data_IF_560938774543
#
_entry.id   IF_560938774543
#
_cell.length_a   1.000
_cell.length_b   1.000
_cell.length_c   1.000
_cell.angle_alpha   90.00
_cell.angle_beta   90.00
_cell.angle_gamma   90.00
#
_symmetry.space_group_name_H-M   'P 1'
#
loop_
_entity.id
_entity.type
_entity.pdbx_description
1 polymer ?
#
# COMPACT_ATOMS: atom_id res chain seq x y z
N UNK A 1 -4.34 28.90 -1.08
CA UNK A 1 -3.81 28.39 -1.83
C UNK A 1 -4.91 28.17 -3.44
N UNK A 2 -6.03 27.75 -2.47
CA UNK A 2 -7.49 27.29 -3.36
C UNK A 2 -7.76 28.17 -4.11
N UNK A 3 -8.03 29.57 -3.26
CA UNK A 3 -8.94 30.70 -4.05
C UNK A 3 -7.66 31.44 -5.25
N UNK A 4 -6.57 30.96 -5.41
CA UNK A 4 -5.79 31.13 -6.66
C UNK A 4 -5.58 30.01 -7.70
N UNK A 5 -5.95 28.96 -6.51
CA UNK A 5 -5.57 27.40 -7.53
C UNK A 5 -6.43 26.71 -7.14
N UNK A 6 -7.90 26.72 -7.94
CA UNK A 6 -8.57 26.00 -7.46
C UNK A 6 -8.81 24.45 -7.64
N UNK A 7 -7.85 23.95 -8.77
CA UNK A 7 -7.66 22.73 -9.29
C UNK A 7 -6.64 22.04 -8.61
N UNK A 8 -5.86 22.13 -7.62
CA UNK A 8 -4.45 22.08 -6.99
C UNK A 8 -5.19 21.49 -5.95
N UNK A 9 -4.32 19.81 -5.99
CA UNK A 9 -4.28 19.15 -4.93
C UNK A 9 -3.53 19.53 -4.03
N UNK A 10 -3.95 19.18 -2.64
CA UNK A 10 -2.79 19.48 -1.16
C UNK A 10 -2.97 18.20 -0.92
N UNK A 11 -1.99 17.90 -0.44
CA UNK A 11 -1.40 16.56 0.36
C UNK A 11 -0.65 16.80 1.41
N UNK A 12 -0.84 16.53 2.82
CA UNK A 12 -0.24 16.88 3.48
C UNK A 12 0.70 15.23 3.89
N UNK A 13 1.88 15.59 4.28
CA UNK A 13 3.02 14.63 4.83
C UNK A 13 2.74 14.75 6.29
N UNK A 14 2.51 14.11 6.85
CA UNK A 14 2.17 14.09 9.20
C UNK A 14 1.94 13.27 9.23
N UNK A 15 3.04 13.38 10.34
CA UNK A 15 2.98 11.83 10.96
C UNK A 15 2.41 11.28 12.67
N UNK A 16 1.62 12.66 12.46
CA UNK A 16 0.63 13.14 13.79
C UNK A 16 -0.76 12.61 13.69
N UNK A 17 -0.94 12.47 14.99
CA UNK A 17 -2.48 12.43 15.27
C UNK A 17 -3.28 13.89 15.39
N UNK A 18 -2.83 14.58 14.68
CA UNK A 18 -3.66 16.31 14.68
C UNK A 18 -4.44 16.06 14.13
N UNK A 19 -5.65 16.49 14.60
CA UNK A 19 -7.17 16.10 13.64
C UNK A 19 -7.69 17.38 12.48
N UNK A 20 -8.33 17.00 11.56
CA UNK A 20 -8.74 17.65 10.44
C UNK A 20 -8.03 17.87 9.64
N UNK A 21 -6.73 17.26 9.24
CA UNK A 21 -6.11 17.73 8.53
C UNK A 21 -6.67 17.85 6.77
N UNK A 22 -7.38 16.57 6.50
CA UNK A 22 -8.49 16.83 5.82
C UNK A 22 -9.63 17.27 5.34
N UNK A 23 -10.16 17.96 6.92
CA UNK A 23 -11.96 18.15 7.17
C UNK A 23 -11.43 19.82 6.06
N UNK A 24 -12.78 20.50 5.71
CA UNK A 24 -12.93 21.22 4.97
C UNK A 24 -12.36 22.46 6.41
N UNK A 25 -12.13 23.95 6.13
CA UNK A 25 -11.62 25.06 6.16
C UNK A 25 -13.23 25.57 7.24
N UNK A 26 -14.22 25.62 6.47
CA UNK A 26 -15.31 25.99 6.86
C UNK A 26 -15.88 25.25 8.13
N UNK A 27 -15.45 23.84 8.10
CA UNK A 27 -15.89 23.04 9.25
C UNK A 27 -14.54 22.89 10.07
N UNK A 28 -13.46 23.94 10.25
CA UNK A 28 -12.57 24.36 11.38
C UNK A 28 -11.42 23.42 10.99
N UNK A 29 -11.21 22.59 9.75
CA UNK A 29 -9.82 21.98 9.73
C UNK A 29 -9.16 22.78 8.74
N UNK A 30 -7.78 21.79 8.08
CA UNK A 30 -6.97 22.20 7.52
C UNK A 30 -7.39 22.39 5.76
N UNK A 31 -7.87 22.04 5.70
CA UNK A 31 -8.52 21.72 3.96
C UNK A 31 -7.49 21.41 3.14
N UNK A 32 -6.69 20.18 3.62
CA UNK A 32 -5.80 19.45 2.75
C UNK A 32 -6.95 18.75 1.84
N UNK A 33 -6.51 17.90 0.75
CA UNK A 33 -7.76 17.06 -0.08
C UNK A 33 -7.19 15.56 0.35
N UNK A 34 -5.78 15.37 0.90
CA UNK A 34 -5.69 13.82 1.34
C UNK A 34 -4.38 14.59 2.15
N UNK A 35 -4.35 13.43 3.50
CA UNK A 35 -3.19 13.08 4.35
C UNK A 35 -2.09 11.54 3.94
N UNK A 36 -0.65 11.73 4.14
CA UNK A 36 -0.27 10.19 3.56
C UNK A 36 -0.51 9.58 4.84
N UNK A 37 -0.41 8.22 4.70
CA UNK A 37 -1.00 7.17 5.70
C UNK A 37 0.92 6.50 6.24
N UNK A 38 1.36 7.38 7.02
CA UNK A 38 2.98 6.64 7.30
C UNK A 38 2.81 6.07 8.23
N UNK A 39 1.63 5.64 9.21
CA UNK A 39 1.49 4.27 10.05
C UNK A 39 1.03 2.95 9.23
N UNK A 40 0.27 3.04 7.96
CA UNK A 40 0.07 1.97 6.83
C UNK A 40 1.55 1.82 5.96
N UNK A 41 2.53 2.63 5.54
CA UNK A 41 3.61 2.46 5.28
C UNK A 41 4.68 1.52 6.44
N UNK A 42 4.65 2.51 7.22
CA UNK A 42 5.82 1.21 8.21
C UNK A 42 5.53 0.26 8.56
N UNK A 43 3.76 -0.10 9.18
CA UNK A 43 3.08 -1.28 9.37
C UNK A 43 3.57 -2.33 8.52
N UNK A 44 3.04 -1.77 7.14
CA UNK A 44 3.09 -2.90 5.98
C UNK A 44 4.61 -3.39 5.66
N UNK A 45 5.71 -2.54 5.83
CA UNK A 45 7.31 -2.52 5.28
C UNK A 45 7.65 -3.71 6.38
N UNK A 46 7.39 -3.09 7.97
CA UNK A 46 7.93 -3.92 9.17
C UNK A 46 7.20 -5.29 9.38
N UNK A 47 6.07 -5.86 8.83
CA UNK A 47 5.28 -7.05 8.39
C UNK A 47 6.23 -7.84 7.24
N UNK A 48 6.38 -7.47 6.05
CA UNK A 48 6.78 -7.88 5.54
C UNK A 48 8.30 -7.79 5.37
N UNK A 49 8.71 -7.33 5.98
CA UNK A 49 10.41 -7.50 6.64
C UNK A 49 10.82 -8.96 7.37
N UNK A 50 9.61 -8.52 8.41
CA UNK A 50 9.36 -10.29 9.49
C UNK A 50 10.07 -11.18 8.39
N UNK A 51 10.69 -12.39 9.08
CA UNK A 51 9.87 -14.10 8.61
C UNK A 51 8.84 -14.61 8.53
N UNK A 52 8.30 -15.17 7.77
CA UNK A 52 7.06 -16.07 7.37
C UNK A 52 6.67 -16.51 8.79
N UNK A 53 7.27 -17.25 9.74
CA UNK A 53 7.25 -17.84 10.61
C UNK A 53 7.09 -16.96 11.91
N UNK A 54 7.10 -15.73 12.08
CA UNK A 54 7.14 -14.74 12.98
C UNK A 54 6.31 -13.68 12.56
N UNK A 55 5.19 -14.33 11.30
CA UNK A 55 4.30 -13.13 11.21
C UNK A 55 3.14 -13.26 11.47
N UNK A 56 2.97 -14.17 12.82
CA UNK A 56 1.60 -14.35 13.36
C UNK A 56 2.07 -13.27 14.99
N UNK A 57 3.09 -12.95 14.93
CA UNK A 57 3.02 -12.04 16.31
C UNK A 57 2.83 -10.71 15.93
N UNK A 58 2.87 -9.73 14.33
CA UNK A 58 3.05 -8.91 13.54
C UNK A 58 1.52 -8.79 12.78
N UNK A 59 0.68 -10.10 13.32
CA UNK A 59 -0.54 -10.09 12.34
C UNK A 59 -1.27 -8.89 12.40
N UNK A 60 -1.40 -8.15 13.32
CA UNK A 60 -2.36 -6.61 13.67
C UNK A 60 -1.61 -5.92 13.09
N UNK A 61 -0.53 -5.48 12.71
CA UNK A 61 -0.14 -4.52 11.88
C UNK A 61 -0.54 -4.13 10.63
N UNK A 62 -0.91 -5.54 9.87
CA UNK A 62 -2.09 -5.15 8.77
C UNK A 62 -3.33 -4.88 9.04
N UNK A 63 -4.28 -5.10 9.85
CA UNK A 63 -5.48 -4.33 10.44
C UNK A 63 -5.33 -3.57 11.23
N UNK A 64 -4.16 -2.73 11.43
CA UNK A 64 -4.56 -1.68 12.97
C UNK A 64 -4.60 0.00 12.05
N UNK A 65 -4.42 -0.23 10.93
CA UNK A 65 -5.26 0.88 10.08
C UNK A 65 -6.25 1.54 9.77
N UNK A 66 -6.88 0.08 9.56
CA UNK A 66 -8.54 0.45 9.53
C UNK A 66 -9.27 1.18 10.87
N UNK A 67 -8.57 1.29 12.23
CA UNK A 67 -9.41 1.75 13.61
C UNK A 67 -9.23 3.43 13.18
N UNK A 68 -8.03 3.60 12.48
CA UNK A 68 -8.23 5.25 12.43
C UNK A 68 -8.35 6.19 10.97
N UNK A 69 -8.38 4.46 10.33
CA UNK A 69 -8.68 5.37 8.56
C UNK A 69 -9.42 6.27 8.17
N UNK A 70 -10.94 6.09 8.58
CA UNK A 70 -12.18 6.85 8.30
C UNK A 70 -12.05 8.22 8.95
N UNK A 71 -10.38 8.67 9.53
CA UNK A 71 -10.76 9.45 10.72
C UNK A 71 -10.29 10.58 9.87
N UNK A 72 -9.47 10.68 8.64
CA UNK A 72 -8.79 11.19 7.47
C UNK A 72 -8.93 10.76 6.26
N UNK A 73 -8.85 11.52 5.32
CA UNK A 73 -8.84 11.04 3.73
C UNK A 73 -7.49 10.47 3.74
N UNK A 74 -7.13 9.36 3.79
CA UNK A 74 -5.38 8.72 4.09
C UNK A 74 -4.97 8.70 2.05
N UNK A 75 -3.90 9.05 1.49
CA UNK A 75 -3.22 8.25 0.63
C UNK A 75 -2.01 7.35 1.00
N UNK A 76 -2.27 5.66 0.63
CA UNK A 76 -1.13 4.60 0.82
C UNK A 76 -0.24 4.71 0.20
N UNK A 77 0.64 5.79 0.89
CA UNK A 77 2.61 5.36 -0.17
C UNK A 77 3.48 4.37 0.47
N UNK A 78 4.08 4.50 -0.91
CA UNK A 78 5.68 4.00 -0.28
C UNK A 78 6.53 5.05 -1.58
N UNK A 79 6.52 5.74 -0.48
CA UNK A 79 7.37 6.82 -0.75
C UNK A 79 8.94 7.05 -1.15
N UNK A 80 9.96 8.29 -1.79
CA UNK A 80 11.18 8.07 -1.43
C UNK A 80 11.86 8.09 -0.88
N UNK A 81 10.86 8.26 0.18
CA UNK A 81 12.07 8.42 2.12
C UNK A 81 12.49 7.28 1.97
N UNK A 82 11.43 6.02 1.51
CA UNK A 82 11.52 4.99 2.35
C UNK A 82 13.18 4.02 1.02
N UNK A 83 13.97 4.80 0.43
CA UNK A 83 14.24 4.13 -0.66
C UNK A 83 15.63 4.78 -1.12
N UNK A 84 15.75 5.65 -0.48
CA UNK A 84 17.02 6.09 -0.06
C UNK A 84 18.42 6.10 1.11
N UNK A 85 18.98 6.61 1.56
CA UNK A 85 19.67 6.96 2.41
C UNK A 85 19.95 5.60 3.49
N UNK A 86 20.97 4.45 2.47
CA UNK A 86 20.37 3.59 3.47
C UNK A 86 19.69 2.67 4.08
N UNK A 87 18.49 2.73 3.46
CA UNK A 87 17.16 1.77 4.02
C UNK A 87 16.94 0.86 3.04
N UNK A 88 17.53 1.07 1.87
CA UNK A 88 17.58 0.12 0.69
C UNK A 88 16.00 0.15 0.36
N UNK A 89 15.32 -0.73 -1.05
CA UNK A 89 14.38 -0.54 -1.70
C UNK A 89 13.52 -1.62 -1.27
N UNK A 90 12.42 -1.17 -1.88
CA UNK A 90 11.31 -1.35 -1.18
C UNK A 90 11.14 -3.18 -1.50
N UNK A 91 11.71 -3.33 -2.68
CA UNK A 91 12.01 -4.84 -2.94
C UNK A 91 12.94 -5.73 -2.25
N UNK A 92 13.82 -4.69 -1.83
CA UNK A 92 14.96 -5.49 -1.05
C UNK A 92 14.92 -5.60 0.63
N UNK A 93 13.91 -4.79 0.89
CA UNK A 93 12.94 -4.73 2.07
C UNK A 93 12.45 -6.14 2.64
N UNK A 94 11.84 -6.88 1.87
CA UNK A 94 10.79 -8.49 1.45
C UNK A 94 12.18 -9.13 1.62
N UNK A 95 11.69 -9.95 2.93
CA UNK A 95 11.89 -11.11 3.28
C UNK A 95 12.76 -11.88 2.53
N UNK A 96 13.88 -12.85 2.77
CA UNK A 96 14.56 -14.32 1.81
C UNK A 96 15.29 -13.60 0.66
N UNK A 97 15.82 -14.55 0.44
CA UNK A 97 16.74 -14.18 -0.67
C UNK A 97 15.89 -13.87 -1.83
N UNK A 98 16.83 -13.52 -2.81
CA UNK A 98 16.36 -12.83 -3.94
C UNK A 98 15.36 -13.03 -4.87
N UNK A 99 15.02 -14.35 -5.00
CA UNK A 99 14.10 -14.81 -5.47
C UNK A 99 12.40 -15.06 -4.09
N UNK A 100 12.54 -14.93 -3.62
CA UNK A 100 11.86 -15.05 -2.56
C UNK A 100 10.91 -13.59 -2.27
N UNK A 101 11.55 -12.49 -2.92
CA UNK A 101 11.19 -11.51 -2.62
C UNK A 101 10.11 -10.96 -3.10
N UNK A 102 10.20 -11.32 -4.52
CA UNK A 102 8.77 -11.18 -5.76
C UNK A 102 8.02 -11.52 -5.45
N UNK A 103 7.37 -12.58 -4.51
CA UNK A 103 5.81 -13.07 -4.29
C UNK A 103 5.54 -12.24 -3.78
N UNK A 104 6.53 -12.08 -2.30
CA UNK A 104 6.23 -11.34 -0.92
C UNK A 104 5.66 -9.69 -1.84
N UNK A 105 6.47 -9.21 -2.38
CA UNK A 105 6.33 -7.78 -2.89
C UNK A 105 4.63 -8.02 -3.65
N UNK A 106 4.45 -8.92 -4.77
CA UNK A 106 3.46 -9.08 -4.98
C UNK A 106 2.30 -8.46 -3.97
N UNK A 107 2.69 -9.85 -3.47
CA UNK A 107 1.58 -9.84 -1.96
C UNK A 107 1.02 -8.66 -1.32
N UNK A 108 1.94 -7.86 -1.32
CA UNK A 108 2.64 -6.47 -0.40
C UNK A 108 1.28 -5.28 -1.03
N UNK A 109 1.63 -5.43 -2.33
CA UNK A 109 1.02 -4.55 -3.41
C UNK A 109 -0.50 -4.87 -3.50
N UNK A 110 -0.42 -6.31 -4.07
CA UNK A 110 -2.16 -6.37 -3.54
C UNK A 110 -2.96 -6.30 -2.70
N UNK A 111 -2.13 -6.08 -1.20
CA UNK A 111 -3.02 -6.13 0.19
C UNK A 111 -3.16 -4.59 -0.15
N UNK A 112 -2.13 -3.43 -0.63
CA UNK A 112 -2.69 -2.00 -0.65
C UNK A 112 -3.64 -1.93 -1.66
N UNK A 113 -3.67 -2.43 -2.95
CA UNK A 113 -4.52 -2.24 -3.31
C UNK A 113 -5.97 -2.65 -3.28
N UNK A 114 -6.21 -3.45 -2.34
CA UNK A 114 -7.42 -3.96 -1.29
C UNK A 114 -7.58 -2.96 -0.42
N UNK A 115 -6.66 -2.59 0.51
CA UNK A 115 -6.83 -1.49 1.43
C UNK A 115 -7.82 -0.31 0.62
N UNK A 116 -8.73 0.30 1.66
CA UNK A 116 -8.98 1.57 0.91
C UNK A 116 -8.30 2.43 1.26
N UNK A 117 -8.08 3.59 0.35
CA UNK A 117 -6.97 4.54 0.03
C UNK A 117 -6.78 4.73 -1.12
N UNK A 118 -6.43 6.54 -1.52
CA UNK A 118 -5.70 6.51 -3.00
C UNK A 118 -4.04 6.06 -2.91
N UNK A 119 -3.89 5.78 -4.08
CA UNK A 119 -2.25 5.00 -3.90
C UNK A 119 -1.16 5.90 -4.43
N UNK A 120 0.12 6.28 -4.19
CA UNK A 120 1.37 6.91 -4.47
C UNK A 120 2.00 5.95 -4.25
N UNK A 121 2.66 5.28 -5.50
CA UNK A 121 3.99 4.49 -5.59
C UNK A 121 5.49 4.99 -5.91
N UNK A 122 6.49 5.12 -5.52
CA UNK A 122 7.45 6.25 -5.99
C UNK A 122 7.82 5.48 -7.32
N UNK A 123 8.51 6.16 -7.84
CA UNK A 123 9.27 5.42 -9.66
C UNK A 123 10.49 4.61 -9.02
N UNK A 124 10.07 3.54 -10.04
CA UNK A 124 11.53 2.33 -9.34
C UNK A 124 10.69 1.16 -8.53
N UNK A 125 10.06 1.37 -7.71
CA UNK A 125 9.32 0.50 -7.23
C UNK A 125 8.52 -0.63 -8.13
N UNK A 126 7.89 -0.08 -8.96
CA UNK A 126 7.09 -0.95 -9.71
C UNK A 126 7.23 -2.14 -10.84
N UNK A 127 9.36 -1.44 -10.75
CA UNK A 127 9.82 -2.71 -11.71
C UNK A 127 10.44 -3.70 -10.47
N UNK A 128 10.70 -2.95 -9.24
CA UNK A 128 11.57 -3.85 -8.17
C UNK A 128 13.20 -3.02 -7.97
N UNK A 129 13.43 -2.21 -8.66
CA UNK A 129 14.68 -1.26 -8.33
C UNK A 129 15.34 -1.86 -7.19
N UNK A 130 16.41 -2.53 -7.44
CA UNK A 130 17.83 -2.73 -6.27
C UNK A 130 18.31 -1.45 -6.50
N UNK A 131 19.01 -0.51 -6.99
CA UNK A 131 19.59 0.59 -6.23
C UNK A 131 18.30 1.52 -5.69
N UNK A 132 18.57 2.25 -4.52
CA UNK A 132 18.11 3.30 -4.20
C UNK A 132 17.99 4.04 -5.32
N UNK A 133 17.03 5.01 -4.80
CA UNK A 133 16.58 6.51 -5.70
C UNK A 133 17.67 7.25 -5.66
N UNK A 134 18.36 7.68 -6.35
CA UNK A 134 19.36 8.88 -6.88
C UNK A 134 18.97 9.76 -8.21
N UNK A 135 18.68 11.06 -7.52
CA UNK A 135 18.47 12.33 -8.29
C UNK A 135 19.15 12.85 -9.50
N UNK A 136 20.56 12.22 -9.14
CA UNK A 136 21.50 12.60 -10.34
C UNK A 136 21.37 11.88 -11.52
N UNK A 137 20.74 10.60 -11.31
CA UNK A 137 20.53 9.25 -11.73
C UNK A 137 19.55 8.79 -13.09
N UNK A 138 19.54 8.45 -13.98
CA UNK A 138 18.55 7.50 -14.50
C UNK A 138 17.88 6.39 -13.65
N UNK A 139 16.50 6.51 -14.45
CA UNK A 139 16.14 4.92 -13.35
C UNK A 139 17.18 3.38 -13.89
N UNK A 140 17.04 2.38 -13.55
CA UNK A 140 17.67 1.20 -13.77
C UNK A 140 16.74 0.53 -14.61
N UNK A 141 16.19 1.06 -16.21
CA UNK A 141 15.41 0.49 -16.30
C UNK A 141 15.88 -1.25 -17.24
N UNK A 142 17.33 -0.81 -17.51
CA UNK A 142 18.39 -2.14 -17.95
C UNK A 142 17.63 -3.64 -16.75
N UNK A 143 17.32 -3.72 -15.73
CA UNK A 143 16.75 -4.66 -14.95
C UNK A 143 15.70 -5.33 -15.50
N UNK A 144 14.71 -4.95 -16.15
CA UNK A 144 13.95 -5.48 -17.15
C UNK A 144 13.87 -6.40 -18.06
N UNK A 145 15.33 -6.66 -18.04
CA UNK A 145 15.87 -7.55 -18.99
C UNK A 145 15.88 -9.26 -18.33
N UNK A 146 15.53 -9.11 -17.12
CA UNK A 146 15.77 -9.77 -16.61
C UNK A 146 13.87 -10.57 -15.68
N UNK A 147 14.21 -11.88 -15.94
CA UNK A 147 12.20 -12.50 -15.93
C UNK A 147 11.65 -12.15 -14.59
N UNK A 148 12.32 -12.25 -13.64
CA UNK A 148 11.70 -11.63 -12.05
C UNK A 148 11.33 -10.49 -12.26
N UNK A 149 12.15 -9.38 -12.66
CA UNK A 149 11.49 -8.35 -12.67
C UNK A 149 10.70 -7.68 -13.76
N UNK A 150 11.19 -8.44 -14.75
CA UNK A 150 10.09 -8.01 -15.61
C UNK A 150 8.80 -8.56 -15.68
N UNK A 151 8.52 -9.69 -14.67
CA UNK A 151 6.87 -10.45 -14.74
C UNK A 151 6.55 -9.30 -13.56
N UNK A 152 7.67 -8.92 -12.98
CA UNK A 152 7.03 -7.89 -11.23
C UNK A 152 6.33 -7.17 -12.06
N UNK A 153 7.12 -6.12 -13.09
CA UNK A 153 6.30 -5.07 -13.55
C UNK A 153 5.14 -5.33 -14.40
N UNK A 154 5.14 -6.28 -15.15
CA UNK A 154 4.11 -6.64 -15.53
C UNK A 154 2.81 -6.83 -14.72
N UNK A 155 2.84 -7.07 -14.00
CA UNK A 155 2.07 -7.17 -12.16
C UNK A 155 1.45 -6.22 -12.16
N UNK A 156 2.42 -5.42 -11.79
CA UNK A 156 2.01 -3.87 -11.67
C UNK A 156 1.67 -3.17 -12.45
N UNK A 157 1.21 -3.44 -13.83
CA UNK A 157 0.58 -2.99 -14.75
C UNK A 157 -0.79 -3.60 -15.19
N UNK A 158 -0.93 -4.77 -14.53
CA UNK A 158 -2.22 -5.28 -14.29
C UNK A 158 -3.25 -4.83 -13.12
N UNK A 159 -2.11 -4.95 -11.77
CA UNK A 159 -2.97 -4.40 -10.82
C UNK A 159 -3.64 -3.22 -10.70
N UNK A 160 -2.30 -2.32 -11.54
CA UNK A 160 -3.06 -1.09 -11.63
C UNK A 160 -4.70 -1.12 -12.31
N UNK A 161 -4.46 -1.55 -13.52
CA UNK A 161 -5.52 -1.56 -14.70
C UNK A 161 -6.97 -2.08 -14.27
N UNK A 162 -6.53 -2.99 -13.09
CA UNK A 162 -8.19 -3.58 -12.14
C UNK A 162 -8.29 -2.65 -11.50
N UNK A 163 -7.65 -1.58 -10.66
CA UNK A 163 -7.97 -0.82 -9.84
C UNK A 163 -8.60 0.54 -10.24
N UNK A 164 -8.06 0.52 -11.95
CA UNK A 164 -8.51 1.90 -12.68
C UNK A 164 -9.60 1.62 -13.25
N UNK A 165 -9.96 0.35 -13.48
CA UNK A 165 -10.98 -0.36 -14.52
C UNK A 165 -12.40 -0.64 -13.50
N UNK A 166 -12.44 -0.76 -12.44
CA UNK A 166 -13.71 -1.60 -11.22
C UNK A 166 -13.95 -0.08 -10.09
N UNK A 167 -14.88 0.15 -9.79
CA UNK A 167 -15.65 0.67 -9.21
C UNK A 167 -15.32 0.86 -8.03
N UNK A 168 -15.51 -0.43 -7.39
CA UNK A 168 -14.89 -1.55 -6.42
C UNK A 168 -13.65 -0.52 -5.62
N UNK A 169 -13.06 -0.03 -6.32
CA UNK A 169 -11.70 0.95 -5.63
C UNK A 169 -11.60 1.96 -5.83
N UNK A 170 -12.95 2.57 -6.27
CA UNK A 170 -12.89 4.04 -6.00
C UNK A 170 -13.70 4.67 -5.15
N UNK A 171 -14.41 3.91 -4.24
CA UNK A 171 -15.08 4.67 -3.24
C UNK A 171 -13.91 4.54 -1.74
N UNK A 172 -12.67 4.99 -1.64
CA UNK A 172 -12.25 4.93 -0.78
C UNK A 172 -12.45 5.18 0.81
N UNK A 173 -13.26 6.17 1.09
CA UNK A 173 -13.64 6.87 2.22
C UNK A 173 -15.01 6.81 1.88
N UNK A 174 -15.64 5.95 1.73
CA UNK A 174 -17.21 5.44 2.06
C UNK A 174 -16.97 3.84 2.90
N UNK A 175 -17.09 4.05 4.38
CA UNK A 175 -17.02 2.76 5.22
C UNK A 175 -17.66 1.80 4.66
N UNK A 176 -18.87 1.86 4.05
CA UNK A 176 -19.61 0.60 3.20
C UNK A 176 -18.82 -0.12 2.06
N UNK A 177 -18.33 0.33 1.59
CA UNK A 177 -17.42 -0.09 0.62
C UNK A 177 -15.91 -1.19 0.85
N UNK A 178 -16.20 -1.19 2.22
CA UNK A 178 -14.83 -1.89 3.00
C UNK A 178 -15.43 -2.70 4.06
N UNK A 179 -15.41 -4.21 4.02
CA UNK A 179 -15.22 -5.18 5.00
C UNK A 179 -14.38 -6.49 4.78
N UNK A 180 -13.85 -6.43 6.57
CA UNK A 180 -13.56 -7.98 6.39
C UNK A 180 -13.86 -8.75 6.36
N UNK A 181 -13.63 -9.70 5.69
CA UNK A 181 -14.46 -10.82 5.89
C UNK A 181 -13.80 -12.03 6.82
N UNK A 182 -12.34 -11.85 7.25
CA UNK A 182 -11.76 -13.05 7.90
C UNK A 182 -10.83 -11.33 8.15
N UNK A 183 -10.41 -11.81 9.46
CA UNK A 183 -8.71 -10.53 9.94
C UNK A 183 -9.08 -11.09 11.86
N UNK A 184 -9.35 -12.49 11.84
CA UNK A 184 -8.92 -13.25 13.09
C UNK A 184 -8.32 -14.97 12.84
N UNK A 185 -7.24 -15.13 11.57
CA UNK A 185 -6.63 -16.07 11.62
C UNK A 185 -4.86 -15.76 12.13
N UNK A 186 -4.63 -15.37 13.19
CA UNK A 186 -3.63 -14.78 13.44
C UNK A 186 -2.17 -15.75 13.73
N UNK A 187 -2.82 -16.95 13.31
CA UNK A 187 -1.77 -18.16 14.02
C UNK A 187 -1.45 -18.14 12.26
N UNK A 188 -2.56 -18.66 11.40
CA UNK A 188 -1.97 -18.91 9.88
C UNK A 188 -2.12 -17.60 8.78
N UNK A 189 -1.89 -16.02 9.17
CA UNK A 189 -1.31 -15.35 8.81
C UNK A 189 -2.29 -14.81 7.52
N UNK A 190 -4.15 -15.20 7.61
CA UNK A 190 -5.01 -15.33 6.83
C UNK A 190 -5.61 -14.21 6.81
N UNK A 191 -5.93 -13.22 5.45
CA UNK A 191 -6.65 -12.39 6.02
C UNK A 191 -7.67 -12.46 4.55
N UNK A 192 -8.67 -12.09 4.85
CA UNK A 192 -9.96 -12.11 3.53
C UNK A 192 -10.67 -9.74 3.74
N UNK A 193 -10.08 -9.81 2.76
CA UNK A 193 -10.97 -8.50 1.92
C UNK A 193 -12.39 -8.62 1.45
N UNK A 194 -12.94 -7.77 1.94
CA UNK A 194 -13.94 -7.46 0.40
C UNK A 194 -14.38 -5.96 0.15
N UNK A 195 -14.25 -5.69 -1.33
CA UNK A 195 -14.74 -4.37 -1.30
C UNK A 195 -15.52 -4.19 -2.08
N UNK A 196 -16.43 -3.03 -1.81
CA UNK A 196 -18.23 -3.29 -2.48
C UNK A 196 -18.03 -1.84 -3.43
N UNK A 197 -18.53 -2.85 -4.82
CA UNK A 197 -18.25 -1.68 -6.38
C UNK A 197 -20.29 -1.87 -6.67
N UNK A 198 -20.30 -0.82 -7.61
CA UNK A 198 -22.29 -0.87 -7.87
C UNK A 198 -22.28 -1.83 -9.05
N UNK A 199 -21.12 -2.81 -9.22
CA UNK A 199 -21.39 -3.97 -10.22
C UNK A 199 -20.70 -4.53 -10.30
N UNK A 200 -19.56 -4.90 -9.22
CA UNK A 200 -19.11 -5.90 -9.45
C UNK A 200 -18.17 -5.77 -7.08
N UNK A 201 -18.37 -7.07 -6.62
CA UNK A 201 -17.42 -6.70 -5.73
C UNK A 201 -16.32 -7.93 -6.12
N UNK A 202 -14.97 -6.85 -5.46
CA UNK A 202 -14.00 -7.76 -5.24
C UNK A 202 -13.74 -8.71 -4.01
N UNK A 203 -12.99 -9.66 -3.44
CA UNK A 203 -12.64 -10.46 -2.94
C UNK A 203 -11.31 -10.81 -2.82
N UNK A 204 -10.16 -10.37 -1.83
CA UNK A 204 -9.15 -10.68 -1.87
C UNK A 204 -8.53 -11.47 -0.68
N UNK A 205 -7.80 -12.59 -0.87
CA UNK A 205 -7.64 -13.89 0.45
C UNK A 205 -6.10 -13.53 0.16
N UNK A 206 -5.86 -13.19 1.42
CA UNK A 206 -4.31 -13.41 1.70
C UNK A 206 -3.67 -14.67 2.59
N UNK A 207 -2.63 -15.66 2.16
CA UNK A 207 -2.08 -16.28 2.74
C UNK A 207 -0.51 -15.45 3.13
N UNK A 208 -0.07 -15.53 3.83
CA UNK A 208 0.87 -14.43 4.43
C UNK A 208 1.93 -15.34 4.66
N UNK A 209 1.78 -16.37 5.06
CA UNK A 209 2.50 -17.54 5.97
C UNK A 209 3.53 -18.33 4.62
N UNK A 210 4.64 -18.98 5.07
CA UNK A 210 5.44 -20.14 3.97
C UNK A 210 4.64 -21.33 3.95
N UNK A 211 3.39 -21.94 4.47
CA UNK A 211 2.77 -22.92 4.52
C UNK A 211 1.65 -22.85 3.25
N UNK A 212 1.53 -23.86 2.78
CA UNK A 212 -0.35 -24.02 2.23
C UNK A 212 -1.37 -24.43 3.39
N UNK A 213 -2.52 -23.65 2.93
CA UNK A 213 -3.42 -23.44 4.08
C UNK A 213 -4.23 -24.64 3.15
N UNK A 214 -5.37 -25.16 3.86
CA UNK A 214 -6.17 -25.83 3.57
C UNK A 214 -7.54 -25.25 4.64
N UNK A 215 -8.69 -26.10 3.88
CA UNK A 215 -9.41 -25.05 4.40
C UNK A 215 -10.11 -25.92 5.63
#
# INVERSE_FOLDING_TARGET
LKSLHPTAMLIAEDSTNFPGVTKPVDQGGLGFDYKWDLGFMHDTLEYFQSAPEYRSRDYHKLTFSMMYYYNERFLLEYCHDEVVHGKATILQKMNGEYEDKFPQARAMYLYMMAHPGKKLNFMGNEFGQLREWDESREQDWDILKYPLHDAFHRYMIELNRIGQENDAFWHDYDPENFKWLDCHQEERCIYAIKRKGKNKNFIAIFNFSDEEQED
#
